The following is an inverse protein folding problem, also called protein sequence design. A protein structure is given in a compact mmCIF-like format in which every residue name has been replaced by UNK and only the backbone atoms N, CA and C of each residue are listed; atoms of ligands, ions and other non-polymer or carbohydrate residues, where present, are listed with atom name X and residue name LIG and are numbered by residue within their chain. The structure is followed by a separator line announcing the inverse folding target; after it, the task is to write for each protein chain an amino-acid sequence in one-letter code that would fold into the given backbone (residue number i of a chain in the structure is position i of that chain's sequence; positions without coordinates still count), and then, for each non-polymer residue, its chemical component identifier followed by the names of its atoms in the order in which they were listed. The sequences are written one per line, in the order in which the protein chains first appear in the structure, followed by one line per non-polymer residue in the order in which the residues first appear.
data_IF_366832593080
#
_entry.id   IF_366832593080
#
_cell.length_a   1.000
_cell.length_b   1.000
_cell.length_c   1.000
_cell.angle_alpha   90.00
_cell.angle_beta   90.00
_cell.angle_gamma   90.00
#
_symmetry.space_group_name_H-M   'P 1'
#
loop_
_entity.id
_entity.type
_entity.pdbx_description
1 polymer ?
#
# COMPACT_ATOMS: atom_id res chain seq x y z
N UNK A 1 -8.09 -10.67 14.44
CA UNK A 1 -8.42 -11.05 12.94
C UNK A 1 -9.30 -9.55 12.71
N UNK A 2 -8.47 -8.71 12.01
CA UNK A 2 -9.05 -7.67 11.60
C UNK A 2 -9.86 -8.02 10.33
N UNK A 3 -11.08 -8.08 10.05
CA UNK A 3 -11.92 -7.91 8.92
C UNK A 3 -11.88 -6.50 8.04
N UNK A 4 -11.35 -6.64 6.72
CA UNK A 4 -11.30 -5.58 5.51
C UNK A 4 -12.70 -5.34 4.94
N UNK A 5 -13.51 -4.25 5.46
CA UNK A 5 -14.67 -3.59 4.30
C UNK A 5 -14.62 -3.37 3.32
N UNK A 6 -15.06 -3.67 2.20
CA UNK A 6 -15.12 -3.36 0.88
C UNK A 6 -13.46 -3.06 0.07
N UNK A 7 -13.25 -4.05 -0.70
CA UNK A 7 -12.41 -3.96 -1.98
C UNK A 7 -13.66 -3.07 -3.17
N UNK A 8 -12.58 -2.04 -3.45
CA UNK A 8 -13.11 -1.29 -4.62
C UNK A 8 -12.09 -1.02 -5.70
N UNK A 9 -12.35 -1.55 -6.95
CA UNK A 9 -11.31 -1.35 -7.90
C UNK A 9 -12.24 -0.09 -8.52
N UNK A 10 -11.39 1.42 -8.49
CA UNK A 10 -11.44 2.23 -9.80
C UNK A 10 -11.22 2.15 -10.56
N UNK A 11 -11.79 2.86 -11.85
CA UNK A 11 -11.17 3.08 -13.82
C UNK A 11 -9.97 3.19 -13.65
N UNK A 12 -8.85 3.52 -12.54
CA UNK A 12 -7.82 3.69 -12.96
C UNK A 12 -7.04 2.56 -12.46
N UNK A 13 -7.31 1.19 -11.63
CA UNK A 13 -6.63 -0.06 -11.41
C UNK A 13 -6.12 0.26 -10.18
N UNK A 14 -6.79 1.04 -9.37
CA UNK A 14 -6.48 1.06 -8.06
C UNK A 14 -7.76 0.62 -7.13
N UNK A 15 -7.10 -0.19 -5.98
CA UNK A 15 -7.71 -0.70 -5.09
C UNK A 15 -7.99 -0.03 -3.87
N UNK A 16 -9.26 -0.26 -3.73
CA UNK A 16 -9.29 0.95 -2.03
C UNK A 16 -10.07 0.28 -1.16
N UNK A 17 -9.44 0.91 -0.25
CA UNK A 17 -9.68 -0.28 1.11
C UNK A 17 -10.06 0.82 2.52
N UNK A 18 -11.28 0.81 3.27
CA UNK A 18 -11.63 1.28 4.00
C UNK A 18 -11.01 0.67 5.40
N UNK A 19 -10.36 1.69 5.92
CA UNK A 19 -10.01 1.51 7.53
C UNK A 19 -10.36 2.60 8.27
N UNK A 20 -11.38 1.95 9.62
CA UNK A 20 -12.12 3.01 10.04
C UNK A 20 -11.30 3.73 10.97
N UNK A 21 -9.67 3.84 11.22
CA UNK A 21 -9.29 4.98 11.82
C UNK A 21 -7.52 5.25 11.00
N UNK A 22 -7.46 5.94 11.08
CA UNK A 22 -6.32 6.86 10.71
C UNK A 22 -4.98 6.43 11.25
N UNK A 23 -4.77 5.20 12.81
CA UNK A 23 -3.83 4.66 13.61
C UNK A 23 -3.91 3.27 12.99
N UNK A 24 -4.97 2.63 12.64
CA UNK A 24 -4.67 1.34 12.25
C UNK A 24 -4.25 1.34 11.09
N UNK A 25 -4.95 2.57 10.08
CA UNK A 25 -3.87 2.71 8.64
C UNK A 25 -2.85 2.69 8.51
N UNK A 26 -2.04 3.28 9.62
CA UNK A 26 -0.50 3.95 9.64
C UNK A 26 -0.25 2.81 10.21
N UNK A 27 -0.52 1.90 11.18
CA UNK A 27 -0.12 0.73 11.69
C UNK A 27 0.06 -0.30 10.58
N UNK A 28 -1.00 -0.77 9.37
CA UNK A 28 -0.91 -1.42 8.97
C UNK A 28 0.13 -0.91 7.79
N UNK A 29 -0.13 -0.18 7.53
CA UNK A 29 1.54 0.58 6.70
C UNK A 29 2.40 0.26 7.27
N UNK A 30 3.12 0.36 8.01
CA UNK A 30 4.59 0.27 9.08
C UNK A 30 4.36 -1.52 8.54
N UNK A 31 3.90 -2.36 9.61
CA UNK A 31 3.51 -3.52 8.86
C UNK A 31 4.22 -4.64 7.91
N UNK A 32 3.26 -3.27 6.62
CA UNK A 32 3.82 -3.70 5.67
C UNK A 32 5.14 -3.55 5.07
N UNK A 33 5.61 -2.45 5.53
CA UNK A 33 6.63 -1.51 4.91
C UNK A 33 7.84 -3.14 5.72
N UNK A 34 8.31 -3.65 7.08
CA UNK A 34 8.42 -4.57 7.91
C UNK A 34 8.57 -5.51 7.33
N UNK A 35 7.47 -6.30 6.83
CA UNK A 35 7.56 -7.58 6.30
C UNK A 35 8.16 -7.41 4.89
N UNK A 36 8.07 -6.74 3.83
CA UNK A 36 8.86 -6.57 2.55
C UNK A 36 10.13 -6.11 2.75
N UNK A 37 10.60 -5.36 3.78
CA UNK A 37 12.05 -4.82 4.04
C UNK A 37 12.53 -6.22 4.90
N UNK A 38 12.14 -7.13 5.56
CA UNK A 38 12.68 -8.91 5.69
C UNK A 38 12.66 -10.09 4.66
N UNK A 39 11.75 -9.62 3.47
CA UNK A 39 12.03 -10.27 2.77
C UNK A 39 12.67 -9.48 1.46
N UNK A 40 13.60 -8.31 1.79
CA UNK A 40 14.95 -7.57 1.42
C UNK A 40 14.90 -7.06 -0.07
N UNK A 41 13.06 -6.81 0.11
CA UNK A 41 12.59 -5.93 -0.81
C UNK A 41 13.24 -4.37 -0.43
N UNK A 42 12.99 -3.65 -1.70
CA UNK A 42 13.30 -1.78 -1.52
C UNK A 42 12.28 -1.36 -0.96
N UNK A 43 12.09 -0.65 0.25
CA UNK A 43 10.99 -0.03 0.45
C UNK A 43 11.28 1.86 1.20
N UNK A 44 10.63 2.65 0.57
CA UNK A 44 10.36 3.75 1.02
C UNK A 44 9.16 4.31 1.20
N UNK A 45 9.39 5.68 1.72
CA UNK A 45 8.21 6.91 2.44
C UNK A 45 8.38 8.20 1.03
N UNK A 46 7.34 8.46 0.48
CA UNK A 46 7.51 9.66 0.06
C UNK A 46 6.45 10.79 1.67
N UNK A 47 6.73 11.76 0.52
CA UNK A 47 6.25 13.11 1.75
C UNK A 47 4.89 12.91 1.86
N UNK A 48 4.29 12.38 1.40
CA UNK A 48 2.94 12.14 1.47
C UNK A 48 2.60 10.82 2.58
N UNK A 49 3.57 10.36 3.00
CA UNK A 49 3.91 8.96 3.41
C UNK A 49 3.10 7.96 3.28
N UNK A 50 3.05 7.72 2.00
CA UNK A 50 2.97 6.44 0.98
C UNK A 50 3.90 5.59 1.50
N UNK A 51 3.69 4.31 1.58
CA UNK A 51 4.26 2.92 1.26
C UNK A 51 4.87 2.62 -0.20
N UNK A 52 6.18 2.99 -0.50
CA UNK A 52 6.33 1.88 -1.48
C UNK A 52 7.08 1.05 -2.14
N UNK A 53 7.62 0.18 -2.38
CA UNK A 53 7.57 -1.25 -2.58
C UNK A 53 7.99 -1.38 -3.69
N UNK A 54 9.47 -1.62 -4.09
CA UNK A 54 9.82 -2.01 -5.67
C UNK A 54 9.80 -3.95 -5.62
N UNK A 55 9.15 -4.31 -6.14
CA UNK A 55 9.46 -5.54 -6.57
C UNK A 55 10.45 -5.64 -7.88
N UNK A 56 10.88 -7.13 -8.10
CA UNK A 56 11.28 -7.18 -9.64
C UNK A 56 10.99 -6.61 -10.87
N UNK A 57 9.79 -7.03 -11.14
CA UNK A 57 9.00 -6.85 -12.08
C UNK A 57 7.85 -5.93 -11.94
N UNK A 58 7.63 -4.80 -10.75
CA UNK A 58 6.93 -4.04 -10.52
C UNK A 58 6.88 -3.57 -9.38
N UNK A 59 6.18 -2.14 -9.33
CA UNK A 59 6.20 -1.17 -8.13
C UNK A 59 4.49 -1.41 -7.38
N UNK A 60 4.91 -1.65 -5.95
CA UNK A 60 3.44 -1.33 -5.28
C UNK A 60 3.76 0.05 -4.45
N UNK A 61 2.39 0.75 -4.52
CA UNK A 61 2.61 2.17 -3.92
C UNK A 61 1.26 2.09 -3.04
N UNK A 62 1.38 2.39 -1.86
CA UNK A 62 0.28 1.85 -0.45
C UNK A 62 0.28 3.48 -0.05
N UNK A 63 -0.74 4.37 -0.71
CA UNK A 63 -1.08 5.36 -0.40
C UNK A 63 -2.34 5.85 1.02
N UNK A 64 -1.70 6.18 1.56
CA UNK A 64 -2.80 7.41 3.09
C UNK A 64 -3.52 8.55 2.40
N UNK A 65 -5.13 8.20 2.39
CA UNK A 65 -5.71 9.23 1.83
C UNK A 65 -6.42 9.12 3.37
N UNK A 66 -8.21 9.77 2.71
CA UNK A 66 -9.56 9.33 3.49
C UNK A 66 -9.43 7.74 3.78
N UNK A 67 -9.15 6.99 2.36
CA UNK A 67 -9.31 6.10 2.37
C UNK A 67 -7.72 5.24 2.15
N UNK A 68 -7.51 4.11 2.40
CA UNK A 68 -5.97 3.40 1.39
C UNK A 68 -6.32 3.17 -0.22
N UNK A 69 -5.49 3.63 -0.66
CA UNK A 69 -5.45 3.01 -2.30
C UNK A 69 -4.00 2.48 -2.07
N UNK A 70 -4.39 1.01 -3.02
CA UNK A 70 -3.01 0.80 -3.26
C UNK A 70 -3.06 0.75 -4.64
N UNK A 71 -1.89 0.89 -5.78
CA UNK A 71 -1.61 1.00 -7.13
C UNK A 71 -0.52 0.28 -7.40
N UNK A 72 -0.35 -0.33 -8.34
CA UNK A 72 0.49 -1.13 -9.11
C UNK A 72 0.62 -1.06 -10.32
N UNK A 73 1.96 -0.61 -10.45
CA UNK A 73 3.03 0.19 -11.60
C UNK A 73 3.39 -1.08 -11.92
N UNK A 74 3.28 -1.73 -13.58
CA UNK A 74 4.27 -2.69 -14.06
C UNK A 74 5.65 -1.93 -14.35
N UNK A 75 6.71 -2.42 -14.58
CA UNK A 75 7.54 -1.43 -15.07
C UNK A 75 7.71 -2.13 -16.30
N UNK A 76 7.51 -1.14 -17.75
CA UNK A 76 7.80 -2.32 -19.09
C UNK A 76 9.62 -2.32 -18.95
N UNK A 77 9.49 -4.18 -19.55
CA UNK A 77 11.11 -4.39 -19.33
C UNK A 77 11.46 -4.12 -20.98
#
# INVERSE_FOLDING_TARGET
MQSFEGMVLDGAGSLFCSVGDLFSLRRTLNELADEYSQYGFHVYRNEFHAVIILLPDETLIFSPGKDFSIRRLSVPV
#
